data_IF_446687269064
#
_entry.id   IF_446687269064
#
_cell.length_a   1.000
_cell.length_b   1.000
_cell.length_c   1.000
_cell.angle_alpha   90.00
_cell.angle_beta   90.00
_cell.angle_gamma   90.00
#
_symmetry.space_group_name_H-M   'P 1'
#
loop_
_entity.id
_entity.type
_entity.pdbx_description
1 polymer ?
#
# COMPACT_ATOMS: atom_id res chain seq x y z
N UNK A 1 -25.50 -32.97 -15.37
CA UNK A 1 -25.69 -31.38 -14.15
C UNK A 1 -25.00 -31.04 -13.47
N UNK A 2 -24.65 -31.47 -12.23
CA UNK A 2 -23.96 -31.81 -11.40
C UNK A 2 -22.67 -31.09 -11.67
N UNK A 3 -21.91 -32.29 -12.55
CA UNK A 3 -20.53 -31.40 -12.71
C UNK A 3 -20.32 -30.34 -13.91
N UNK A 4 -21.29 -29.80 -14.80
CA UNK A 4 -21.15 -28.97 -15.57
C UNK A 4 -21.40 -27.33 -14.60
N UNK A 5 -22.49 -27.46 -13.95
CA UNK A 5 -22.69 -26.28 -13.44
C UNK A 5 -21.59 -26.37 -11.95
N UNK A 6 -20.92 -27.22 -11.36
CA UNK A 6 -19.50 -26.97 -10.86
C UNK A 6 -18.29 -26.80 -11.25
N UNK A 7 -18.68 -27.04 -12.54
CA UNK A 7 -17.16 -26.71 -13.89
C UNK A 7 -17.47 -24.55 -13.89
N UNK A 8 -18.89 -24.25 -14.23
CA UNK A 8 -18.97 -23.02 -14.75
C UNK A 8 -18.63 -21.67 -13.27
N UNK A 9 -18.86 -22.89 -11.92
CA UNK A 9 -18.94 -21.79 -10.74
C UNK A 9 -16.87 -21.74 -10.59
N UNK A 10 -16.87 -23.04 -11.13
CA UNK A 10 -15.21 -22.88 -10.71
C UNK A 10 -14.36 -21.80 -11.59
N UNK A 11 -14.66 -21.66 -12.94
CA UNK A 11 -14.29 -21.11 -13.87
C UNK A 11 -14.95 -19.80 -14.17
N UNK A 12 -15.85 -19.50 -12.99
CA UNK A 12 -16.39 -17.66 -12.71
C UNK A 12 -16.03 -16.77 -12.49
N UNK A 13 -15.27 -15.71 -12.78
CA UNK A 13 -14.15 -14.84 -12.40
C UNK A 13 -14.94 -13.48 -11.25
N UNK A 14 -16.45 -13.71 -11.56
CA UNK A 14 -17.10 -12.99 -10.48
C UNK A 14 -17.71 -13.54 -8.89
N UNK A 15 -17.40 -15.04 -9.17
CA UNK A 15 -17.24 -16.00 -7.84
C UNK A 15 -15.91 -16.19 -7.18
N UNK A 16 -15.04 -16.29 -8.43
CA UNK A 16 -14.16 -16.15 -7.42
C UNK A 16 -13.60 -15.04 -7.10
N UNK A 17 -13.64 -14.06 -7.72
CA UNK A 17 -13.52 -12.47 -6.81
C UNK A 17 -14.03 -12.57 -5.81
N UNK A 18 -15.49 -12.59 -5.52
CA UNK A 18 -15.93 -12.87 -4.59
C UNK A 18 -15.56 -13.39 -3.31
N UNK A 19 -15.73 -14.69 -3.42
CA UNK A 19 -14.98 -15.68 -2.85
C UNK A 19 -13.28 -15.84 -2.20
N UNK A 20 -13.07 -14.70 -3.05
CA UNK A 20 -11.46 -14.05 -2.62
C UNK A 20 -11.72 -13.18 -1.42
N UNK A 21 -12.38 -12.25 -1.63
CA UNK A 21 -13.05 -11.17 -0.33
C UNK A 21 -13.50 -11.83 0.57
N UNK A 22 -14.21 -12.56 0.73
CA UNK A 22 -14.89 -13.36 1.94
C UNK A 22 -13.52 -14.27 2.41
N UNK A 23 -12.49 -14.59 1.84
CA UNK A 23 -11.20 -15.13 2.42
C UNK A 23 -10.30 -14.75 3.26
N UNK A 24 -10.37 -13.25 2.67
CA UNK A 24 -9.51 -12.37 3.22
C UNK A 24 -10.08 -11.69 4.23
N UNK A 25 -11.35 -11.41 4.38
CA UNK A 25 -12.38 -11.38 5.77
C UNK A 25 -12.55 -12.32 6.58
N UNK A 26 -12.23 -13.39 6.51
CA UNK A 26 -11.62 -14.75 7.16
C UNK A 26 -10.46 -14.82 7.84
N UNK A 27 -9.44 -13.91 7.25
CA UNK A 27 -8.30 -13.78 7.62
C UNK A 27 -7.08 -14.44 6.77
N UNK A 28 -8.01 -15.71 5.64
CA UNK A 28 -7.42 -16.83 4.79
C UNK A 28 -6.80 -16.05 3.83
N UNK A 29 -5.51 -15.34 4.15
CA UNK A 29 -4.85 -14.71 3.09
C UNK A 29 -4.38 -15.77 1.85
N UNK A 30 -3.97 -16.63 2.04
CA UNK A 30 -3.46 -18.12 0.86
C UNK A 30 -4.28 -18.46 0.31
N UNK A 31 -5.21 -18.93 0.59
CA UNK A 31 -6.95 -19.17 -0.11
C UNK A 31 -7.61 -18.52 -1.28
N UNK A 32 -7.26 -16.88 -0.42
CA UNK A 32 -7.74 -15.70 -1.16
C UNK A 32 -6.64 -15.42 -2.37
N UNK A 33 -5.26 -15.46 -2.31
CA UNK A 33 -4.99 -15.02 -3.25
C UNK A 33 -4.43 -16.03 -4.18
N UNK A 34 -4.75 -17.55 -3.68
CA UNK A 34 -5.62 -18.84 -4.97
C UNK A 34 -6.67 -18.34 -5.78
N UNK A 35 -7.25 -17.55 -5.37
CA UNK A 35 -8.96 -17.67 -5.91
C UNK A 35 -8.90 -16.18 -6.53
N UNK A 36 -7.65 -15.11 -6.41
CA UNK A 36 -7.37 -14.48 -7.55
C UNK A 36 -6.91 -14.63 -8.22
N UNK A 37 -5.96 -15.75 -8.30
CA UNK A 37 -5.12 -15.92 -9.32
C UNK A 37 -5.79 -17.01 -10.20
N UNK A 38 -6.88 -17.90 -9.90
CA UNK A 38 -7.92 -18.46 -11.34
C UNK A 38 -8.12 -17.33 -11.23
N UNK A 39 -9.25 -16.50 -10.82
CA UNK A 39 -10.35 -15.49 -11.53
C UNK A 39 -9.17 -14.45 -12.51
N UNK A 40 -8.15 -14.50 -12.15
CA UNK A 40 -7.62 -13.18 -13.11
C UNK A 40 -6.95 -14.34 -14.49
N UNK A 41 -7.08 -16.02 -14.27
CA UNK A 41 -7.04 -16.60 -15.89
C UNK A 41 -8.41 -16.19 -16.80
N UNK A 42 -9.34 -15.93 -15.97
CA UNK A 42 -10.57 -15.96 -16.94
C UNK A 42 -10.76 -14.25 -17.05
N UNK A 43 -10.40 -13.42 -16.14
CA UNK A 43 -10.60 -11.83 -16.25
C UNK A 43 -9.14 -11.59 -15.67
N UNK A 44 -8.58 -11.44 -17.05
CA UNK A 44 -6.93 -10.63 -16.51
C UNK A 44 -6.32 -9.38 -16.48
N UNK A 45 -8.00 -8.23 -16.74
CA UNK A 45 -7.94 -7.30 -16.76
C UNK A 45 -8.46 -6.32 -15.13
N UNK A 46 -9.18 -7.13 -14.28
CA UNK A 46 -9.75 -7.32 -13.31
C UNK A 46 -9.12 -6.54 -11.89
N UNK A 47 -9.07 -5.22 -12.28
CA UNK A 47 -8.02 -4.31 -11.38
C UNK A 47 -8.01 -4.73 -9.38
N UNK A 48 -9.16 -4.80 -9.36
CA UNK A 48 -9.74 -5.24 -8.18
C UNK A 48 -9.01 -6.44 -7.29
N UNK A 49 -9.09 -7.89 -8.41
CA UNK A 49 -8.12 -8.80 -8.08
C UNK A 49 -7.13 -8.50 -8.72
N UNK A 50 -6.19 -7.91 -9.25
CA UNK A 50 -5.02 -7.45 -9.28
C UNK A 50 -4.63 -6.41 -8.04
N UNK A 51 -5.16 -5.60 -7.41
CA UNK A 51 -5.13 -4.93 -6.56
C UNK A 51 -4.95 -5.88 -4.91
N UNK A 52 -5.53 -6.86 -4.49
CA UNK A 52 -5.75 -7.57 -3.36
C UNK A 52 -4.65 -8.63 -3.51
N UNK A 53 -4.43 -9.28 -5.01
CA UNK A 53 -3.40 -10.41 -5.01
C UNK A 53 -2.24 -9.40 -4.56
N UNK A 54 -1.75 -8.70 -5.50
CA UNK A 54 -0.45 -7.73 -5.74
C UNK A 54 -0.09 -7.43 -4.22
N UNK A 55 -1.38 -6.83 -3.10
CA UNK A 55 -1.35 -6.15 -1.62
C UNK A 55 -0.99 -7.42 -0.99
N UNK A 56 -1.38 -8.90 -1.20
CA UNK A 56 -0.99 -10.15 -0.37
C UNK A 56 -0.01 -10.42 -0.34
N UNK A 57 0.61 -10.57 -1.81
CA UNK A 57 1.69 -11.20 -1.93
C UNK A 57 2.82 -10.27 -1.39
N UNK A 58 2.83 -8.86 -0.84
CA UNK A 58 3.97 -8.05 -0.41
C UNK A 58 4.56 -8.85 1.07
N UNK A 59 3.09 -9.34 1.55
CA UNK A 59 3.41 -10.05 3.34
C UNK A 59 4.26 -11.64 2.66
N UNK A 60 3.88 -12.32 1.05
CA UNK A 60 4.80 -13.31 0.82
C UNK A 60 6.32 -12.88 0.23
N UNK A 61 6.74 -11.69 0.05
CA UNK A 61 7.76 -11.14 -0.30
C UNK A 61 7.81 -11.49 -1.65
N UNK A 62 6.79 -11.60 -2.55
CA UNK A 62 6.55 -11.57 -3.78
C UNK A 62 6.60 -10.54 -4.64
N UNK A 63 7.63 -9.72 -4.40
CA UNK A 63 8.01 -8.63 -4.36
C UNK A 63 7.29 -7.98 -6.70
N UNK A 64 8.34 -8.66 -7.33
CA UNK A 64 8.09 -8.70 -8.36
C UNK A 64 6.64 -9.14 -8.99
N UNK A 65 6.04 -9.90 -8.68
CA UNK A 65 4.57 -10.33 -8.89
C UNK A 65 3.95 -9.60 -8.86
N UNK A 66 4.02 -8.81 -7.16
CA UNK A 66 3.24 -7.94 -6.34
C UNK A 66 3.23 -6.17 -6.89
N UNK A 67 4.28 -5.97 -7.30
CA UNK A 67 4.82 -5.06 -8.22
C UNK A 67 3.75 -4.93 -9.51
N UNK A 68 3.80 -6.01 -10.30
CA UNK A 68 3.33 -6.46 -11.62
C UNK A 68 1.79 -5.92 -11.90
N UNK A 69 0.95 -6.89 -10.56
CA UNK A 69 -0.20 -6.51 -10.51
C UNK A 69 -0.57 -5.60 -9.51
N UNK A 70 0.10 -4.62 -8.96
CA UNK A 70 -0.38 -3.74 -8.38
C UNK A 70 -0.53 -2.21 -9.54
N UNK A 71 0.70 -2.34 -10.43
CA UNK A 71 1.04 -1.35 -11.45
C UNK A 71 -0.07 -1.50 -12.68
N UNK A 72 -0.85 -2.66 -12.77
CA UNK A 72 -1.76 -2.89 -13.87
C UNK A 72 -3.47 -2.23 -12.96
N UNK A 73 -3.20 -2.43 -11.86
CA UNK A 73 -4.32 -2.30 -10.59
C UNK A 73 -4.14 -0.33 -10.83
N UNK A 74 -2.85 0.23 -10.97
CA UNK A 74 -2.58 1.40 -10.36
C UNK A 74 -3.46 1.91 -11.71
N UNK A 75 -2.76 1.51 -12.92
CA UNK A 75 -3.24 1.71 -14.61
C UNK A 75 -4.65 2.14 -14.72
N UNK A 76 -5.30 1.15 -14.33
CA UNK A 76 -6.90 0.99 -14.70
C UNK A 76 -7.43 1.93 -13.94
N UNK A 77 -7.04 2.08 -12.34
CA UNK A 77 -7.53 3.51 -11.39
C UNK A 77 -6.51 4.50 -11.35
N UNK A 78 -6.28 5.33 -11.71
CA UNK A 78 -5.43 6.13 -11.60
C UNK A 78 -5.44 7.06 -10.22
N UNK A 79 -6.81 7.15 -10.59
CA UNK A 79 -7.05 7.95 -9.25
C UNK A 79 -7.10 7.71 -8.16
N UNK A 80 -7.12 6.19 -7.63
CA UNK A 80 -7.09 5.23 -6.94
C UNK A 80 -5.40 5.38 -5.75
N UNK A 81 -5.23 5.92 -4.87
CA UNK A 81 -4.34 6.26 -4.30
C UNK A 81 -3.15 4.80 -3.19
N UNK A 82 -4.62 4.09 -2.76
CA UNK A 82 -4.08 3.06 -2.47
C UNK A 82 -3.32 2.05 -3.08
N UNK A 83 -3.30 2.19 -4.34
CA UNK A 83 -3.08 1.19 -5.74
C UNK A 83 -1.45 1.66 -6.05
N UNK A 84 -1.32 2.97 -5.75
CA UNK A 84 0.01 3.55 -6.23
C UNK A 84 0.58 3.22 -4.85
N UNK A 85 -0.09 3.48 -3.49
CA UNK A 85 1.13 3.26 -2.30
C UNK A 85 1.40 1.77 -2.18
N UNK A 86 0.65 1.05 -2.15
CA UNK A 86 1.23 -0.79 -2.41
C UNK A 86 1.92 -1.09 -3.16
N UNK A 87 2.19 0.11 -4.40
CA UNK A 87 3.14 -0.71 -5.80
C UNK A 87 4.29 0.35 -5.82
N UNK A 88 4.45 0.99 -4.80
CA UNK A 88 5.42 1.52 -4.41
C UNK A 88 5.93 1.15 -2.89
N UNK A 89 5.37 0.61 -2.51
CA UNK A 89 5.91 -0.69 -1.08
C UNK A 89 6.58 -1.70 -1.99
N UNK A 90 5.75 -2.32 -2.38
CA UNK A 90 6.29 -3.72 -3.70
C UNK A 90 7.31 -3.28 -4.18
N UNK A 91 7.43 -1.95 -5.14
CA UNK A 91 8.83 -1.77 -5.39
C UNK A 91 9.97 -1.58 -4.65
N UNK A 92 10.14 -0.85 -3.44
CA UNK A 92 10.88 -0.67 -2.60
C UNK A 92 11.27 -1.80 -2.16
N UNK A 93 10.71 -2.66 -1.69
CA UNK A 93 11.06 -3.66 -1.04
C UNK A 93 11.71 -5.03 -1.76
N UNK A 94 11.56 -4.93 -3.51
CA UNK A 94 12.19 -5.38 -4.65
C UNK A 94 13.11 -5.12 -4.67
N UNK A 95 13.43 -3.60 -4.57
CA UNK A 95 14.81 -2.98 -4.72
C UNK A 95 14.73 -1.80 -6.81
N UNK A 96 13.15 -1.93 -6.44
CA UNK A 96 12.72 -1.19 -7.61
C UNK A 96 12.71 0.24 -7.58
N UNK A 97 13.68 0.96 -6.88
CA UNK A 97 13.75 2.54 -5.70
C UNK A 97 13.06 3.77 -6.76
N UNK A 98 13.73 3.62 -7.95
CA UNK A 98 12.87 4.51 -9.04
C UNK A 98 11.73 4.49 -9.11
N UNK A 99 11.19 3.50 -9.95
CA UNK A 99 9.42 2.79 -9.82
C UNK A 99 8.99 3.57 -8.59
N UNK A 100 9.25 2.80 -7.17
CA UNK A 100 8.84 3.17 -6.12
C UNK A 100 8.74 4.64 -5.82
N UNK A 101 9.50 5.63 -6.14
CA UNK A 101 9.91 6.83 -5.60
C UNK A 101 8.55 7.57 -6.72
N UNK A 102 8.38 7.15 -7.93
CA UNK A 102 6.72 7.51 -9.17
C UNK A 102 5.74 7.07 -8.38
N UNK A 103 6.02 6.12 -7.97
CA UNK A 103 4.32 5.56 -7.35
C UNK A 103 3.98 6.19 -6.28
N UNK A 104 5.22 6.50 -5.30
CA UNK A 104 5.32 7.16 -3.86
C UNK A 104 4.26 8.74 -3.90
N UNK A 105 5.14 9.18 -5.21
CA UNK A 105 4.95 10.13 -5.82
C UNK A 105 3.52 10.84 -6.08
N UNK A 106 2.88 9.78 -7.02
CA UNK A 106 1.38 9.88 -7.64
C UNK A 106 0.58 9.78 -6.13
N UNK A 107 0.78 9.00 -5.08
CA UNK A 107 0.81 8.44 -3.93
C UNK A 107 -0.04 9.60 -3.17
N UNK A 108 1.21 10.23 -3.15
CA UNK A 108 1.37 11.70 -1.92
C UNK A 108 0.81 12.84 -2.51
N UNK A 109 0.42 12.80 -4.28
CA UNK A 109 -0.11 13.94 -5.20
C UNK A 109 -1.88 13.78 -4.55
N UNK A 110 -2.30 12.16 -4.90
CA UNK A 110 -3.59 12.23 -4.47
C UNK A 110 -4.12 12.36 -3.26
N UNK A 111 -3.37 11.47 -2.12
CA UNK A 111 -3.78 12.32 -0.77
C UNK A 111 -4.03 13.41 -0.77
N UNK A 112 -2.91 13.97 -0.92
CA UNK A 112 -3.17 15.77 -0.84
C UNK A 112 -4.52 16.16 -1.73
N UNK A 113 -4.91 15.45 -2.99
CA UNK A 113 -6.20 16.18 -3.53
C UNK A 113 -7.43 15.14 -3.02
N UNK A 114 -7.23 14.50 -2.40
CA UNK A 114 -8.40 13.65 -1.73
C UNK A 114 -8.50 14.43 -0.17
N UNK A 115 -7.22 14.51 0.48
CA UNK A 115 -7.39 15.14 1.78
C UNK A 115 -7.44 13.71 2.84
N UNK A 116 -7.21 12.90 2.56
CA UNK A 116 -6.26 11.52 2.88
C UNK A 116 -5.13 11.53 3.69
N UNK A 117 -5.88 11.29 5.45
CA UNK A 117 -4.90 11.34 6.39
C UNK A 117 -4.00 10.12 6.51
N UNK A 118 -3.22 10.14 5.63
CA UNK A 118 -1.75 8.76 5.01
C UNK A 118 -0.96 9.43 4.75
N UNK A 119 -0.81 10.41 4.70
CA UNK A 119 0.37 11.20 4.30
C UNK A 119 1.51 11.52 5.25
N UNK A 120 1.71 11.07 6.43
CA UNK A 120 3.10 10.52 6.86
C UNK A 120 3.68 9.26 6.20
N UNK A 121 2.68 8.05 5.90
CA UNK A 121 2.95 6.65 6.05
C UNK A 121 3.50 6.60 4.24
N UNK A 122 2.70 7.48 3.59
CA UNK A 122 3.54 7.92 1.96
C UNK A 122 4.91 8.23 1.96
N UNK A 123 4.61 9.57 2.87
CA UNK A 123 6.13 10.98 2.97
C UNK A 123 6.90 9.86 3.57
N UNK A 124 6.67 9.18 4.52
CA UNK A 124 7.57 7.79 4.97
C UNK A 124 9.22 7.06 3.72
N UNK A 125 7.65 6.15 3.30
CA UNK A 125 8.31 5.47 2.14
C UNK A 125 9.17 6.17 1.22
N UNK A 126 8.65 7.43 1.05
CA UNK A 126 9.14 8.63 -0.22
C UNK A 126 10.84 9.20 0.15
N UNK A 127 10.75 9.13 1.59
CA UNK A 127 12.11 9.52 2.35
C UNK A 127 13.31 8.82 2.04
N UNK A 128 12.75 7.58 2.62
CA UNK A 128 13.83 6.53 2.55
C UNK A 128 14.04 6.03 1.48
N UNK A 129 13.38 5.81 0.38
CA UNK A 129 13.50 5.97 -1.13
C UNK A 129 14.86 7.12 -1.75
N UNK A 130 14.07 8.13 -1.26
CA UNK A 130 15.77 8.93 -1.47
C UNK A 130 16.84 9.24 -1.15
N UNK A 131 16.76 8.51 0.10
CA UNK A 131 18.13 8.44 0.86
C UNK A 131 18.73 6.89 0.14
N UNK A 132 17.94 5.90 -0.68
CA UNK A 132 18.44 5.07 -0.80
C UNK A 132 19.20 5.03 -2.73
N UNK A 133 18.54 6.22 -2.83
CA UNK A 133 18.73 6.97 -4.55
C UNK A 133 19.85 7.96 -4.07
N UNK A 134 20.27 8.44 -3.00
CA UNK A 134 21.36 9.57 -2.71
C UNK A 134 20.77 10.64 -3.19
N UNK A 135 19.46 10.68 -2.85
CA UNK A 135 19.07 12.45 -2.84
C UNK A 135 18.08 13.03 -1.68
N UNK A 136 19.20 13.27 -1.12
CA UNK A 136 19.10 13.63 0.66
C UNK A 136 18.70 15.31 0.50
N UNK A 137 18.66 16.23 -0.39
CA UNK A 137 18.00 17.19 -0.70
C UNK A 137 16.59 17.01 -0.97
N UNK A 138 16.02 16.15 -1.56
CA UNK A 138 14.94 15.78 -2.28
C UNK A 138 14.19 15.20 -0.88
N UNK A 139 14.44 14.17 -0.38
CA UNK A 139 13.92 13.46 1.06
C UNK A 139 13.70 14.89 1.74
N UNK A 140 14.70 15.72 2.02
CA UNK A 140 14.39 16.83 2.97
C UNK A 140 13.42 17.28 2.89
N UNK A 141 13.25 18.08 1.24
CA UNK A 141 12.18 18.34 0.63
C UNK A 141 10.80 18.32 1.16
N UNK A 142 10.95 16.45 0.75
CA UNK A 142 9.35 15.77 1.09
C UNK A 142 8.55 15.85 2.44
N UNK A 143 9.65 16.29 3.26
CA UNK A 143 9.24 16.44 5.13
C UNK A 143 8.13 17.82 5.04
N UNK A 144 8.63 18.67 4.10
CA UNK A 144 8.04 20.12 4.41
C UNK A 144 6.34 20.32 4.43
N UNK A 145 5.76 19.40 4.19
CA UNK A 145 4.38 19.16 4.21
C UNK A 145 4.27 18.99 5.80
N UNK A 146 4.78 17.92 6.18
CA UNK A 146 4.95 17.21 7.54
C UNK A 146 4.89 17.98 8.93
N UNK A 147 3.94 18.35 9.63
CA UNK A 147 3.49 18.94 10.97
C UNK A 147 3.26 17.76 12.22
N UNK A 148 3.29 18.56 13.11
CA UNK A 148 3.57 17.62 14.40
C UNK A 148 1.62 17.60 14.85
N UNK A 149 1.09 18.52 14.83
CA UNK A 149 -0.50 18.03 14.52
C UNK A 149 -1.09 18.09 13.61
N UNK A 150 -0.56 17.24 12.64
CA UNK A 150 -1.61 16.91 11.18
C UNK A 150 -2.24 15.18 11.80
N UNK A 151 -3.12 15.62 11.10
CA UNK A 151 -4.03 14.12 11.42
C UNK A 151 -3.23 13.12 10.84
N UNK A 152 -3.32 12.12 11.40
CA UNK A 152 -3.06 10.80 10.71
C UNK A 152 -3.99 9.61 11.11
N UNK A 153 -3.83 8.36 10.39
CA UNK A 153 -4.31 7.53 10.96
C UNK A 153 -3.27 6.35 12.00
N UNK A 154 -1.83 6.96 11.48
CA UNK A 154 -1.03 5.67 11.63
C UNK A 154 0.16 6.93 12.68
N UNK A 155 0.21 6.56 13.97
CA UNK A 155 0.98 7.70 14.34
C UNK A 155 2.48 7.33 14.67
N UNK A 156 2.62 6.17 14.42
CA UNK A 156 4.22 6.16 14.35
C UNK A 156 5.11 6.40 12.79
N UNK A 157 4.04 6.18 11.92
CA UNK A 157 4.80 7.18 10.96
C UNK A 157 5.08 8.37 11.28
N UNK A 158 4.20 8.83 11.51
CA UNK A 158 4.26 10.59 12.14
C UNK A 158 5.69 10.39 12.64
N UNK A 159 5.55 9.97 13.76
CA UNK A 159 6.48 10.04 14.54
C UNK A 159 8.52 9.86 14.20
N UNK A 160 8.34 8.35 12.98
CA UNK A 160 9.61 8.71 12.43
C UNK A 160 9.77 10.15 11.30
N UNK A 161 8.49 10.49 10.47
CA UNK A 161 9.01 11.85 10.04
C UNK A 161 9.12 12.69 10.39
N UNK A 162 8.81 12.87 11.42
CA UNK A 162 9.16 14.43 12.40
C UNK A 162 10.52 13.67 13.07
N UNK A 163 11.23 12.66 13.25
CA UNK A 163 12.42 12.39 13.36
C UNK A 163 13.39 12.72 11.97
N UNK A 164 12.84 12.46 11.00
CA UNK A 164 13.64 12.55 9.77
C UNK A 164 14.05 14.40 9.81
N UNK A 165 12.78 15.04 10.03
CA UNK A 165 12.94 16.47 10.01
C UNK A 165 13.24 17.13 11.09
N UNK A 166 13.85 16.18 11.96
CA UNK A 166 14.79 16.78 13.42
C UNK A 166 14.09 18.20 14.59
N UNK A 167 12.43 17.35 14.26
CA UNK A 167 11.61 18.16 14.93
C UNK A 167 11.52 17.54 16.48
N UNK A 168 11.29 16.14 16.33
CA UNK A 168 11.36 15.12 17.29
C UNK A 168 13.14 14.68 17.36
N UNK A 169 13.27 14.67 18.60
CA UNK A 169 14.68 14.03 19.28
C UNK A 169 14.51 12.48 19.20
N UNK A 170 15.78 12.10 19.30
CA UNK A 170 15.45 10.10 19.52
C UNK A 170 15.28 9.66 20.49
N UNK A 171 15.46 10.65 21.76
CA UNK A 171 15.14 9.98 23.08
C UNK A 171 13.66 9.96 23.48
N UNK A 172 13.07 11.30 23.14
CA UNK A 172 11.66 11.08 23.00
C UNK A 172 11.02 10.12 21.98
N UNK A 173 11.10 9.45 21.07
CA UNK A 173 10.54 8.91 20.13
C UNK A 173 10.01 7.98 20.91
N UNK A 174 9.93 7.00 21.53
CA UNK A 174 9.60 6.06 22.00
C UNK A 174 7.78 6.70 22.65
N UNK A 175 8.18 7.50 23.84
CA UNK A 175 7.33 8.45 24.77
C UNK A 175 6.31 9.44 23.93
N UNK A 176 6.51 9.58 22.34
CA UNK A 176 5.95 10.68 21.70
C UNK A 176 4.90 9.49 20.91
N UNK A 177 5.47 8.50 20.50
CA UNK A 177 4.79 7.31 19.62
C UNK A 177 3.64 6.73 20.34
N UNK A 178 4.33 6.62 21.78
CA UNK A 178 2.90 6.05 22.61
C UNK A 178 1.72 7.10 22.66
N UNK A 179 2.26 8.30 23.37
CA UNK A 179 1.04 9.28 23.30
C UNK A 179 0.30 9.48 22.00
N UNK A 180 0.68 9.54 20.21
CA UNK A 180 0.04 9.43 19.55
C UNK A 180 -0.81 8.14 19.29
N UNK A 181 -0.58 6.68 19.39
CA UNK A 181 -1.03 5.95 19.70
C UNK A 181 -2.24 5.75 20.31
N UNK A 182 -2.15 6.32 21.57
CA UNK A 182 -2.99 6.13 22.77
C UNK A 182 -4.21 7.80 22.00
N UNK A 183 -3.86 8.56 21.60
CA UNK A 183 -4.99 9.34 21.01
C UNK A 183 -6.00 8.89 19.80
N UNK A 184 -5.29 8.14 18.91
CA UNK A 184 -5.95 7.02 18.09
C UNK A 184 -7.19 6.39 18.54
N UNK A 185 -6.59 5.32 19.68
CA UNK A 185 -7.19 4.40 19.95
C UNK A 185 -8.79 4.88 21.00
N UNK A 186 -8.83 6.58 20.67
CA UNK A 186 -9.81 6.95 21.78
C UNK A 186 -11.10 7.97 20.11
N UNK A 187 -10.61 7.89 19.63
CA UNK A 187 -11.53 8.19 18.44
C UNK A 187 -12.11 6.96 17.52
#
# INVERSE_FOLDING_TARGET
>A
MTSEILRNEECNPNLLKKKGLELLDAGKTNEAVECFSKGLVYAPFDSLMRFWRGRKLIGREEYTQSASDLKLAALENPEDWECWYYLGVACYLGGMYEEAKVAHANSKTLMKKYGVNALPATTDWYWMICMKLGQPEEAAKALEDITPDMPTEDGDYLCRVLLYKGVLKPENFVEECEKNCKKQSRC
#
